data_IF_643342127729
#
_entry.id   IF_643342127729
#
_cell.length_a   1.000
_cell.length_b   1.000
_cell.length_c   1.000
_cell.angle_alpha   90.00
_cell.angle_beta   90.00
_cell.angle_gamma   90.00
#
_symmetry.space_group_name_H-M   'P 1'
#
loop_
_entity.id
_entity.type
_entity.pdbx_description
1 polymer ?
#
# COMPACT_ATOMS: atom_id res chain seq x y z
N UNK A 1 29.29 -26.84 -1.07
CA UNK A 1 29.18 -25.49 -0.62
C UNK A 1 28.68 -24.39 -1.26
N UNK A 2 27.40 -23.77 -1.97
CA UNK A 2 27.51 -22.34 -2.44
C UNK A 2 28.18 -21.21 -1.21
N UNK A 3 29.05 -21.37 -2.16
CA UNK A 3 29.77 -19.62 -1.74
C UNK A 3 29.24 -18.68 -1.94
N UNK A 4 28.06 -18.00 -1.15
CA UNK A 4 27.78 -16.30 -1.59
C UNK A 4 28.48 -15.28 -0.75
N UNK A 5 29.34 -15.45 -2.17
CA UNK A 5 30.88 -14.79 -1.90
C UNK A 5 30.97 -13.28 -2.10
N UNK A 6 30.76 -12.32 -1.24
CA UNK A 6 30.37 -10.84 -1.27
C UNK A 6 28.95 -10.25 -1.01
N UNK A 7 28.25 -10.99 -0.46
CA UNK A 7 26.67 -10.65 -0.54
C UNK A 7 26.89 -10.61 1.62
N UNK A 8 27.34 -11.78 2.30
CA UNK A 8 27.42 -11.83 3.51
C UNK A 8 27.99 -10.75 4.71
N UNK A 9 29.32 -10.38 3.44
CA UNK A 9 30.09 -9.33 4.52
C UNK A 9 29.67 -8.04 4.59
N UNK A 10 28.72 -7.57 3.48
CA UNK A 10 27.27 -6.33 2.90
C UNK A 10 26.47 -6.32 4.29
N UNK A 11 25.68 -7.34 4.06
CA UNK A 11 23.96 -7.90 5.08
C UNK A 11 24.86 -7.33 6.50
N UNK A 12 26.40 -7.84 7.37
CA UNK A 12 26.54 -7.88 8.66
C UNK A 12 26.50 -6.46 9.05
N UNK A 13 26.75 -5.20 8.03
CA UNK A 13 27.62 -4.30 8.75
C UNK A 13 26.49 -2.59 8.40
N UNK A 14 25.01 -3.58 7.51
CA UNK A 14 24.30 -2.27 7.63
C UNK A 14 22.76 -2.66 7.77
N UNK A 15 22.13 -1.56 7.93
CA UNK A 15 20.12 -2.26 8.62
C UNK A 15 19.77 -2.43 7.33
N UNK A 16 19.10 -3.52 7.31
CA UNK A 16 17.83 -4.45 6.19
C UNK A 16 16.99 -3.63 6.61
N UNK A 17 16.48 -3.25 5.29
CA UNK A 17 14.95 -2.62 5.12
C UNK A 17 13.98 -4.09 4.48
N UNK A 18 12.65 -4.58 5.20
CA UNK A 18 11.90 -5.30 4.48
C UNK A 18 10.26 -4.44 4.34
N UNK A 19 10.30 -4.20 3.38
CA UNK A 19 9.23 -3.35 3.05
C UNK A 19 8.01 -3.76 2.56
N UNK A 20 6.98 -3.79 3.27
CA UNK A 20 5.79 -4.48 3.18
C UNK A 20 4.85 -3.72 1.92
N UNK A 21 4.40 -4.50 1.25
CA UNK A 21 3.52 -3.18 -0.26
C UNK A 21 1.61 -4.07 0.18
N UNK A 22 1.70 -4.72 1.52
CA UNK A 22 0.05 -5.38 1.48
C UNK A 22 -0.51 -3.95 2.04
N UNK A 23 -1.87 -4.41 2.01
CA UNK A 23 -2.95 -3.54 1.93
C UNK A 23 -3.46 -3.91 3.13
N UNK A 24 -2.87 -3.79 4.31
CA UNK A 24 -2.60 -3.56 5.68
C UNK A 24 -2.65 -2.65 6.79
N UNK A 25 -2.87 -2.15 7.50
CA UNK A 25 -3.01 -1.20 8.33
C UNK A 25 -1.95 -1.75 9.32
N UNK A 26 -0.84 -1.04 9.83
CA UNK A 26 0.56 -1.47 10.25
C UNK A 26 1.42 -2.55 9.59
N UNK A 27 1.53 -2.53 8.52
CA UNK A 27 2.02 -3.81 7.54
C UNK A 27 3.52 -3.76 8.53
N UNK A 28 3.95 -2.85 8.36
CA UNK A 28 5.52 -3.74 8.98
C UNK A 28 5.76 -4.07 9.77
N UNK A 29 4.57 -3.60 10.92
CA UNK A 29 5.14 -4.09 12.19
C UNK A 29 4.29 -5.54 12.68
N UNK A 30 2.80 -5.90 11.51
CA UNK A 30 2.42 -7.18 11.32
C UNK A 30 3.27 -7.71 10.91
N UNK A 31 4.14 -7.60 9.98
CA UNK A 31 5.59 -8.49 9.26
C UNK A 31 6.27 -8.84 10.14
N UNK A 32 6.50 -7.67 10.78
CA UNK A 32 7.96 -7.65 11.63
C UNK A 32 7.62 -8.77 12.91
N UNK A 33 6.39 -8.72 13.20
CA UNK A 33 6.16 -9.46 14.55
C UNK A 33 6.14 -11.00 14.14
N UNK A 34 5.15 -11.18 12.77
CA UNK A 34 4.96 -12.79 11.51
C UNK A 34 6.46 -13.49 11.17
N UNK A 35 7.53 -12.65 11.36
CA UNK A 35 8.68 -13.08 10.96
C UNK A 35 9.59 -13.50 12.04
N UNK A 36 9.55 -12.41 12.93
CA UNK A 36 10.40 -12.74 13.94
C UNK A 36 9.97 -14.08 14.92
N UNK A 37 8.44 -14.17 14.93
CA UNK A 37 8.12 -14.95 15.45
C UNK A 37 8.16 -16.66 15.06
N UNK A 38 7.94 -16.52 13.64
CA UNK A 38 8.76 -17.87 12.71
C UNK A 38 9.72 -17.92 13.00
N UNK A 39 11.05 -16.95 13.00
CA UNK A 39 11.79 -17.67 12.99
C UNK A 39 12.71 -17.98 14.54
N UNK A 40 11.77 -17.69 15.41
CA UNK A 40 12.54 -17.63 17.06
C UNK A 40 11.98 -19.09 17.24
N UNK A 41 11.16 -19.94 16.34
CA UNK A 41 10.97 -21.25 16.60
C UNK A 41 11.95 -22.37 15.82
N UNK A 42 12.87 -21.47 14.88
CA UNK A 42 13.94 -22.37 14.15
C UNK A 42 15.31 -21.71 14.75
N UNK A 43 15.67 -20.62 15.14
CA UNK A 43 17.08 -19.83 16.15
C UNK A 43 16.32 -18.93 16.64
N UNK A 44 16.76 -18.91 17.91
CA UNK A 44 16.68 -17.61 18.80
C UNK A 44 17.83 -16.31 18.57
N UNK A 45 18.84 -16.69 17.96
CA UNK A 45 19.38 -15.69 17.96
C UNK A 45 19.74 -15.56 16.33
N UNK A 46 19.08 -15.81 15.68
CA UNK A 46 18.85 -15.11 14.42
C UNK A 46 17.62 -14.04 14.49
N UNK A 47 16.53 -14.75 15.24
CA UNK A 47 14.98 -13.80 15.79
C UNK A 47 15.86 -12.37 16.45
N UNK A 48 17.13 -12.31 17.56
CA UNK A 48 17.33 -11.36 18.16
C UNK A 48 18.20 -10.46 16.93
N UNK A 49 19.27 -10.71 16.37
CA UNK A 49 19.42 -10.12 15.37
C UNK A 49 18.81 -9.38 14.69
N UNK A 50 17.40 -10.12 13.74
CA UNK A 50 16.36 -9.78 12.86
C UNK A 50 15.72 -8.87 13.99
N UNK A 51 15.40 -8.25 15.04
CA UNK A 51 14.84 -7.62 15.98
C UNK A 51 16.04 -6.15 16.22
N UNK A 52 17.12 -6.56 16.35
CA UNK A 52 18.09 -5.31 16.44
C UNK A 52 18.26 -4.76 14.66
N UNK A 53 18.92 -6.00 13.69
CA UNK A 53 19.51 -5.30 12.40
C UNK A 53 18.12 -5.00 11.48
N UNK A 54 17.35 -5.55 11.62
CA UNK A 54 15.97 -5.24 10.51
C UNK A 54 14.90 -4.22 10.61
N UNK A 55 14.67 -3.60 9.59
CA UNK A 55 13.61 -2.27 10.24
C UNK A 55 12.65 -3.18 9.08
N UNK A 56 11.44 -2.44 9.86
CA UNK A 56 10.19 -2.83 8.62
C UNK A 56 9.01 -1.78 9.08
N UNK A 57 9.58 -0.86 7.56
CA UNK A 57 8.51 0.40 8.16
C UNK A 57 7.28 -0.07 7.92
N UNK A 58 6.21 0.45 8.60
CA UNK A 58 5.14 0.90 8.04
C UNK A 58 4.96 1.62 6.59
N UNK A 59 3.86 1.35 5.47
CA UNK A 59 3.59 1.47 4.19
C UNK A 59 1.94 1.79 3.91
N UNK A 60 1.72 3.00 3.21
CA UNK A 60 0.61 2.68 2.51
C UNK A 60 1.03 2.91 1.41
N UNK A 61 0.00 1.76 0.34
CA UNK A 61 -0.13 1.87 -0.97
C UNK A 61 -1.04 2.12 -1.79
N UNK A 62 -1.85 2.87 -2.68
CA UNK A 62 -2.90 3.14 -3.14
C UNK A 62 -2.71 3.27 -4.72
N UNK A 63 -3.45 1.87 -5.05
CA UNK A 63 -3.69 1.74 -6.74
C UNK A 63 -4.77 1.05 -7.31
N UNK A 64 -5.70 1.86 -8.32
CA UNK A 64 -6.58 0.20 -8.81
C UNK A 64 -6.31 -0.57 -9.51
N UNK A 65 -6.20 -2.01 -9.24
CA UNK A 65 -6.06 -2.75 -10.44
C UNK A 65 -6.74 -3.41 -10.89
N UNK A 66 -8.18 -3.14 -12.09
CA UNK A 66 -8.93 -3.96 -11.96
C UNK A 66 -8.92 -5.13 -12.86
N UNK A 67 -9.53 -6.27 -12.97
CA UNK A 67 -10.09 -7.58 -13.33
C UNK A 67 -9.35 -7.81 -14.95
N UNK A 68 -7.68 -7.84 -14.79
CA UNK A 68 -7.50 -8.09 -16.20
C UNK A 68 -7.30 -9.60 -16.96
N UNK A 69 -8.99 -10.08 -16.70
CA UNK A 69 -9.01 -11.47 -16.99
C UNK A 69 -8.69 -11.42 -19.08
N UNK A 70 -8.86 -10.38 -19.80
CA UNK A 70 -8.02 -10.16 -20.65
C UNK A 70 -7.47 -8.71 -20.94
N UNK A 71 -6.46 -8.99 -21.05
CA UNK A 71 -6.02 -7.85 -21.59
C UNK A 71 -5.64 -7.57 -23.63
N UNK A 72 -6.20 -6.51 -24.02
CA UNK A 72 -6.03 -5.63 -25.46
C UNK A 72 -4.63 -6.21 -26.18
N UNK A 73 -5.45 -6.79 -27.25
CA UNK A 73 -4.15 -8.12 -27.86
C UNK A 73 -3.10 -6.88 -28.14
N UNK A 74 -3.10 -5.81 -28.45
CA UNK A 74 -2.15 -4.74 -28.52
C UNK A 74 -1.32 -4.71 -27.50
N UNK A 75 -1.45 -5.73 -26.47
CA UNK A 75 -0.61 -4.83 -24.91
C UNK A 75 -0.06 -6.34 -24.93
N UNK A 76 -0.59 -7.33 -24.86
CA UNK A 76 -0.27 -8.66 -25.06
C UNK A 76 0.95 -8.67 -26.26
N UNK A 77 0.72 -8.67 -27.18
CA UNK A 77 1.73 -8.45 -28.40
C UNK A 77 3.25 -7.89 -27.86
N UNK A 78 2.66 -6.77 -27.53
CA UNK A 78 4.14 -5.43 -27.22
C UNK A 78 4.82 -6.11 -26.00
N UNK A 79 4.36 -6.60 -24.63
CA UNK A 79 4.95 -6.96 -23.83
C UNK A 79 5.63 -7.98 -23.83
N UNK A 80 4.75 -9.03 -24.20
CA UNK A 80 5.05 -10.61 -24.15
C UNK A 80 5.62 -10.92 -23.04
N UNK A 81 4.29 -10.60 -22.25
CA UNK A 81 4.58 -10.67 -20.39
C UNK A 81 3.41 -11.27 -20.17
N UNK A 82 3.44 -12.87 -19.57
CA UNK A 82 2.20 -13.47 -18.86
C UNK A 82 1.73 -13.03 -17.64
N UNK A 83 2.58 -12.06 -17.12
CA UNK A 83 2.78 -11.46 -15.68
C UNK A 83 1.68 -10.10 -15.53
N UNK A 84 1.73 -9.34 -16.80
CA UNK A 84 0.84 -7.95 -17.16
C UNK A 84 -0.07 -7.62 -16.53
N UNK A 85 0.21 -6.79 -15.66
CA UNK A 85 -1.08 -6.06 -15.01
C UNK A 85 -1.77 -4.49 -15.19
N UNK A 86 -2.57 -4.31 -15.63
CA UNK A 86 -3.30 -3.02 -16.05
C UNK A 86 -3.69 -2.11 -14.58
N UNK A 87 -3.35 -1.52 -14.21
CA UNK A 87 -3.76 -0.33 -13.74
C UNK A 87 -3.81 0.91 -13.82
N UNK A 88 -4.42 1.78 -12.79
CA UNK A 88 -4.99 3.39 -13.28
C UNK A 88 -3.84 4.13 -13.23
N UNK A 89 -3.26 5.46 -13.59
CA UNK A 89 -2.07 5.92 -14.13
C UNK A 89 -1.53 6.58 -12.23
N UNK A 90 -2.61 6.81 -11.26
CA UNK A 90 -2.31 7.04 -10.35
C UNK A 90 -2.05 5.97 -9.14
N UNK A 91 -0.75 6.10 -8.84
CA UNK A 91 0.40 5.34 -7.93
C UNK A 91 1.03 6.05 -7.23
N UNK A 92 0.45 6.32 -5.64
CA UNK A 92 1.19 6.52 -4.69
C UNK A 92 1.71 5.42 -3.47
N UNK A 93 3.16 5.85 -3.29
CA UNK A 93 3.92 5.00 -2.17
C UNK A 93 4.28 5.97 -1.20
N UNK A 94 3.35 5.81 -0.14
CA UNK A 94 3.63 6.50 1.51
C UNK A 94 4.82 5.22 2.05
N UNK A 95 5.59 5.78 2.77
CA UNK A 95 6.93 4.92 3.62
C UNK A 95 6.91 5.96 4.94
N UNK A 96 6.76 4.91 6.14
CA UNK A 96 7.21 5.40 7.01
C UNK A 96 8.70 5.37 7.42
N UNK A 97 9.24 6.51 7.29
CA UNK A 97 10.70 6.64 7.61
C UNK A 97 11.29 7.79 8.72
N UNK A 98 11.42 7.36 9.93
CA UNK A 98 11.70 7.96 11.15
C UNK A 98 12.90 8.37 11.05
N UNK A 99 13.96 7.67 10.32
CA UNK A 99 15.31 7.57 10.70
C UNK A 99 16.12 8.82 9.28
N UNK A 100 15.44 8.90 8.18
CA UNK A 100 15.52 9.54 6.82
C UNK A 100 16.86 8.84 6.05
N UNK A 101 16.97 7.34 6.40
CA UNK A 101 18.26 6.79 6.07
C UNK A 101 17.51 5.95 4.74
N UNK A 102 16.28 5.81 4.49
CA UNK A 102 15.16 5.26 2.96
C UNK A 102 15.26 6.35 2.35
N UNK A 103 14.93 7.57 2.67
CA UNK A 103 15.23 8.86 1.52
C UNK A 103 16.25 8.94 0.75
N UNK A 104 17.27 8.90 1.24
CA UNK A 104 18.72 8.83 0.53
C UNK A 104 18.82 7.85 -0.76
N UNK A 105 17.64 6.67 -0.28
CA UNK A 105 18.40 5.84 -1.98
C UNK A 105 17.14 5.20 -2.22
N UNK A 106 15.66 5.42 -2.49
CA UNK A 106 14.74 5.64 -2.67
C UNK A 106 14.02 6.77 -3.38
N UNK A 107 14.62 7.84 -4.25
CA UNK A 107 14.11 8.78 -4.60
C UNK A 107 13.24 8.29 -6.16
N UNK A 108 11.87 8.88 -5.45
CA UNK A 108 10.72 9.03 -7.12
C UNK A 108 10.06 9.97 -6.45
N UNK A 109 9.19 10.62 -7.73
CA UNK A 109 8.07 11.60 -7.54
C UNK A 109 7.13 11.05 -6.62
N UNK A 110 6.84 9.68 -6.90
CA UNK A 110 5.86 8.83 -6.21
C UNK A 110 5.82 8.14 -5.03
N UNK A 111 6.94 8.11 -4.81
CA UNK A 111 7.48 7.44 -3.48
C UNK A 111 7.35 8.85 -2.28
N UNK A 112 6.78 8.93 -1.19
CA UNK A 112 6.59 9.77 -0.14
C UNK A 112 6.95 9.02 1.43
N UNK A 113 8.12 9.68 1.88
CA UNK A 113 8.24 9.76 3.19
C UNK A 113 7.56 10.56 4.07
N UNK A 114 7.57 9.53 5.07
CA UNK A 114 6.11 10.41 6.21
C UNK A 114 6.83 9.63 7.37
N UNK A 115 6.56 10.45 8.30
CA UNK A 115 6.91 10.45 10.26
C UNK A 115 5.78 9.69 10.56
N UNK A 116 4.28 9.58 10.21
CA UNK A 116 2.82 8.85 11.03
C UNK A 116 2.19 8.27 9.78
N UNK A 117 2.64 6.93 9.17
CA UNK A 117 1.75 6.16 8.21
C UNK A 117 0.42 6.33 8.40
N UNK A 118 -0.18 6.16 9.50
CA UNK A 118 -1.53 6.16 10.09
C UNK A 118 -2.53 7.17 9.63
N UNK A 119 -1.81 8.69 9.36
CA UNK A 119 -2.41 9.66 9.05
C UNK A 119 -3.15 9.46 7.71
N UNK A 120 -2.53 8.83 6.70
CA UNK A 120 -2.39 8.06 4.95
C UNK A 120 -3.43 7.00 5.42
N UNK A 121 -3.15 6.02 6.12
CA UNK A 121 -4.04 4.91 6.04
C UNK A 121 -5.08 5.55 6.25
N UNK A 122 -6.03 6.66 7.53
CA UNK A 122 -6.48 6.60 8.08
C UNK A 122 -7.45 7.78 6.59
N UNK A 123 -6.65 8.44 6.07
CA UNK A 123 -6.88 9.38 4.80
C UNK A 123 -7.96 8.07 3.59
N UNK A 124 -7.15 7.35 3.22
CA UNK A 124 -7.40 6.15 2.56
C UNK A 124 -8.56 5.82 2.79
N UNK A 125 -8.50 5.12 3.48
CA UNK A 125 -9.81 3.88 4.49
C UNK A 125 -11.08 4.75 4.55
N UNK A 126 -10.97 6.11 5.10
CA UNK A 126 -12.19 7.01 5.34
C UNK A 126 -12.81 7.49 4.03
N UNK A 127 -11.53 8.20 3.44
CA UNK A 127 -12.22 9.03 2.11
C UNK A 127 -12.65 8.18 0.55
N UNK A 128 -10.95 7.04 0.39
CA UNK A 128 -11.22 6.39 -0.54
C UNK A 128 -12.09 4.93 -0.35
N UNK A 129 -11.45 4.37 0.54
CA UNK A 129 -12.37 2.65 0.47
C UNK A 129 -14.03 3.27 0.67
N UNK A 130 -14.04 3.97 1.69
CA UNK A 130 -15.68 4.09 2.31
C UNK A 130 -16.52 4.89 1.16
N UNK A 131 -15.70 5.49 0.33
CA UNK A 131 -16.84 6.25 -0.54
C UNK A 131 -17.18 5.59 -1.68
N UNK A 132 -15.65 4.42 -1.95
CA UNK A 132 -16.17 3.19 -3.07
C UNK A 132 -17.05 2.91 -2.52
N UNK A 133 -17.03 2.17 -1.45
CA UNK A 133 -18.04 0.91 -0.75
C UNK A 133 -19.67 1.69 -0.99
N UNK A 134 -19.50 2.91 -0.53
CA UNK A 134 -20.96 3.65 -0.70
C UNK A 134 -21.30 3.73 -2.36
N UNK A 135 -20.68 4.44 -2.70
CA UNK A 135 -21.38 4.93 -4.13
C UNK A 135 -21.01 2.71 -4.72
N UNK A 136 -20.85 2.22 -4.43
CA UNK A 136 -21.01 0.76 -5.34
C UNK A 136 -22.08 0.45 -4.88
N UNK A 137 -22.61 0.17 -3.29
CA UNK A 137 -23.82 -0.29 -2.52
C UNK A 137 -25.24 0.48 -3.40
N UNK A 138 -24.75 1.85 -3.20
CA UNK A 138 -26.31 2.74 -4.06
C UNK A 138 -25.79 3.12 -5.39
N UNK A 139 -24.96 2.46 -6.18
CA UNK A 139 -25.06 2.13 -7.93
C UNK A 139 -25.94 1.23 -7.90
N UNK A 140 -25.74 -0.33 -6.87
CA UNK A 140 -26.35 -1.67 -7.29
C UNK A 140 -27.59 -1.12 -7.04
N UNK A 141 -27.95 -0.12 -6.26
CA UNK A 141 -29.35 -0.46 -6.34
C UNK A 141 -30.03 0.12 -6.93
N UNK A 142 -29.12 1.24 -7.75
CA UNK A 142 -29.93 2.38 -9.15
C UNK A 142 -29.94 1.22 -10.02
N UNK A 143 -29.14 0.26 -9.86
CA UNK A 143 -29.40 -0.66 -11.63
C UNK A 143 -27.17 -0.01 -12.35
N UNK A 144 -26.50 0.43 -11.92
CA UNK A 144 -25.28 1.20 -12.69
C UNK A 144 -24.66 -0.24 -12.14
N UNK A 145 -24.13 -1.34 -12.92
CA UNK A 145 -22.67 -2.00 -13.20
C UNK A 145 -21.17 -1.50 -13.11
N UNK A 146 -21.11 -0.50 -13.46
CA UNK A 146 -19.57 0.26 -13.43
C UNK A 146 -19.64 1.92 -12.01
N UNK A 147 -18.41 1.96 -11.63
CA UNK A 147 -18.47 2.75 -10.72
C UNK A 147 -18.16 4.42 -11.62
N UNK A 148 -18.05 4.60 -12.77
CA UNK A 148 -17.79 5.52 -13.61
C UNK A 148 -19.33 5.80 -14.02
N UNK A 149 -20.20 5.30 -14.60
CA UNK A 149 -21.37 5.51 -14.60
C UNK A 149 -22.34 5.61 -13.17
N UNK A 150 -22.02 5.14 -12.22
CA UNK A 150 -23.09 5.96 -10.91
C UNK A 150 -22.42 6.85 -10.43
N UNK A 151 -21.09 7.40 -10.49
CA UNK A 151 -20.87 8.83 -10.25
C UNK A 151 -20.96 9.77 -11.10
N UNK A 152 -21.64 9.49 -12.39
CA UNK A 152 -22.13 10.38 -13.32
C UNK A 152 -23.53 10.24 -12.94
N UNK A 153 -24.25 9.57 -12.17
CA UNK A 153 -25.51 10.15 -11.67
C UNK A 153 -25.87 11.48 -10.56
N UNK A 154 -26.43 12.52 -11.09
CA UNK A 154 -26.67 13.11 -9.66
C UNK A 154 -26.61 13.10 -8.48
N UNK A 155 -27.93 11.96 -8.60
CA UNK A 155 -27.59 11.16 -6.70
C UNK A 155 -26.87 10.94 -6.09
N UNK A 156 -26.11 9.98 -6.82
CA UNK A 156 -24.90 8.89 -6.77
C UNK A 156 -24.22 10.11 -6.01
N UNK A 157 -23.69 11.45 -7.26
CA UNK A 157 -22.53 12.27 -7.04
C UNK A 157 -22.75 13.29 -5.57
N UNK A 158 -23.90 13.94 -5.33
CA UNK A 158 -24.55 14.43 -4.35
C UNK A 158 -24.46 13.97 -3.15
N UNK A 159 -24.97 12.54 -2.96
CA UNK A 159 -24.99 11.55 -2.43
C UNK A 159 -23.32 11.35 -1.43
N UNK A 160 -22.77 10.91 -2.50
CA UNK A 160 -21.26 10.89 -1.99
C UNK A 160 -20.62 12.25 -1.31
N UNK A 161 -20.68 13.45 -1.87
CA UNK A 161 -20.30 14.69 -1.73
C UNK A 161 -20.65 15.01 -0.15
N UNK A 162 -22.05 14.52 -0.03
CA UNK A 162 -22.69 15.29 1.58
C UNK A 162 -22.16 14.23 2.25
N UNK A 163 -21.89 12.78 1.87
CA UNK A 163 -21.17 11.94 2.76
C UNK A 163 -20.15 12.22 3.26
N UNK A 164 -19.02 12.88 2.36
CA UNK A 164 -17.59 13.22 2.62
C UNK A 164 -17.43 14.33 3.40
N UNK A 165 -18.69 15.51 2.93
CA UNK A 165 -18.36 16.74 3.57
C UNK A 165 -18.96 16.62 5.22
N UNK A 166 -20.16 16.00 5.49
CA UNK A 166 -20.42 15.67 6.54
C UNK A 166 -20.27 15.38 7.31
N UNK A 167 -19.95 13.95 6.86
CA UNK A 167 -19.72 12.58 8.05
C UNK A 167 -18.43 12.21 7.83
N UNK A 168 -17.65 12.29 6.77
CA UNK A 168 -16.31 11.64 6.93
C UNK A 168 -15.37 12.04 7.22
N UNK A 169 -14.84 14.17 6.06
CA UNK A 169 -14.14 14.80 6.50
C UNK A 169 -13.68 15.78 8.22
N UNK A 170 -14.91 16.01 8.78
CA UNK A 170 -14.74 16.61 10.29
C UNK A 170 -14.62 15.29 11.21
N UNK A 171 -14.11 13.44 10.83
CA UNK A 171 -13.59 12.90 11.38
C UNK A 171 -12.30 12.39 11.66
N UNK A 172 -11.62 13.28 10.42
CA UNK A 172 -10.34 13.36 9.61
C UNK A 172 -9.32 14.51 10.51
N UNK A 173 -8.64 13.64 11.93
CA UNK A 173 -7.94 14.27 12.57
C UNK A 173 -6.88 15.16 12.03
N UNK A 174 -6.63 16.59 11.46
CA UNK A 174 -5.40 16.99 11.18
C UNK A 174 -4.10 16.71 11.65
N UNK A 175 -3.50 16.90 10.82
CA UNK A 175 -1.83 16.72 11.37
C UNK A 175 -1.28 18.04 12.45
N UNK A 176 -0.80 18.31 13.19
CA UNK A 176 -0.59 19.55 13.52
C UNK A 176 0.72 19.33 13.58
#
# INVERSE_FOLDING_TARGET
PLRLVGSEMCIRDRDIYIISCDNLSKNGDILKKVVTDFVSHINKNIALWIEERVKFPCTMVDCIVPNTKQLPNEVEEKFKDNSLVLCEPYRDWYIEDKSDLLMSHLVHERIKFVDNIEFYENIKLKILNASHSALAYLGLLLGYRYVHEAIADELCYNFINNYLDREVIPTIKQQD
#
